data_IF_514859806569
#
_entry.id   IF_514859806569
#
_cell.length_a   1.000
_cell.length_b   1.000
_cell.length_c   1.000
_cell.angle_alpha   90.00
_cell.angle_beta   90.00
_cell.angle_gamma   90.00
#
_symmetry.space_group_name_H-M   'P 1'
#
loop_
_entity.id
_entity.type
_entity.pdbx_description
1 polymer ?
#
# COMPACT_ATOMS: atom_id res chain seq x y z
N UNK A 1 27.39 -13.80 -9.71
CA UNK A 1 25.98 -12.93 -9.57
C UNK A 1 26.16 -12.57 -7.92
N UNK A 2 25.90 -13.30 -6.67
CA UNK A 2 25.92 -12.95 -5.31
C UNK A 2 27.29 -11.81 -5.04
N UNK A 3 27.95 -12.18 -5.15
CA UNK A 3 29.39 -10.66 -4.95
C UNK A 3 29.05 -9.41 -5.60
N UNK A 4 28.38 -9.89 -7.09
CA UNK A 4 28.23 -8.34 -7.62
C UNK A 4 27.40 -7.40 -6.49
N UNK A 5 26.34 -8.53 -6.46
CA UNK A 5 24.87 -8.16 -5.47
C UNK A 5 24.99 -7.42 -4.37
N UNK A 6 25.42 -8.40 -3.45
CA UNK A 6 26.07 -8.46 -2.30
C UNK A 6 26.32 -6.81 -1.61
N UNK A 7 27.10 -5.98 -2.35
CA UNK A 7 28.13 -5.22 -2.09
C UNK A 7 26.50 -3.86 -1.80
N UNK A 8 25.55 -3.97 -2.69
CA UNK A 8 24.25 -3.19 -2.98
C UNK A 8 23.16 -3.39 -2.50
N UNK A 9 22.84 -4.68 -2.41
CA UNK A 9 21.61 -5.48 -1.91
C UNK A 9 21.93 -6.24 -0.54
N UNK A 10 20.87 -6.32 -0.16
CA UNK A 10 20.12 -8.22 1.04
C UNK A 10 20.29 -9.07 -0.09
N UNK A 11 20.94 -10.01 0.22
CA UNK A 11 20.52 -11.18 -1.27
C UNK A 11 21.11 -12.70 -0.30
N UNK A 12 19.72 -13.55 -0.37
CA UNK A 12 20.20 -14.73 0.24
C UNK A 12 20.37 -15.84 -1.36
N UNK A 13 20.61 -16.76 -0.70
CA UNK A 13 20.71 -18.21 -2.07
C UNK A 13 20.29 -19.36 -1.05
N UNK A 14 19.12 -19.93 -1.80
CA UNK A 14 18.39 -20.80 -1.36
C UNK A 14 19.48 -22.45 -1.99
N UNK A 15 20.24 -22.47 -2.02
CA UNK A 15 20.84 -24.13 -2.39
C UNK A 15 20.28 -25.34 -1.75
N UNK A 16 18.99 -25.36 -0.55
CA UNK A 16 19.04 -26.55 -0.74
C UNK A 16 18.31 -27.42 -1.65
N UNK A 17 19.28 -28.75 -1.64
CA UNK A 17 18.89 -29.88 -2.40
C UNK A 17 17.49 -30.85 -2.58
N UNK A 18 17.11 -30.44 -1.17
CA UNK A 18 15.77 -31.50 -0.90
C UNK A 18 14.46 -30.72 -1.44
N UNK A 19 14.41 -29.51 -1.58
CA UNK A 19 13.22 -28.89 -2.30
C UNK A 19 13.46 -28.93 -4.04
N UNK A 20 12.34 -29.32 -4.72
CA UNK A 20 12.38 -28.74 -6.00
C UNK A 20 12.66 -26.64 -5.99
N UNK A 21 12.74 -26.20 -7.08
CA UNK A 21 12.91 -25.02 -7.46
C UNK A 21 11.13 -24.18 -7.69
N UNK A 22 10.36 -24.77 -7.84
CA UNK A 22 8.35 -24.42 -7.66
C UNK A 22 8.38 -24.61 -6.34
N UNK A 23 9.27 -25.34 -5.57
CA UNK A 23 8.59 -25.03 -3.97
C UNK A 23 9.47 -24.12 -3.33
N UNK A 24 10.72 -23.80 -3.87
CA UNK A 24 11.25 -22.79 -3.11
C UNK A 24 10.76 -21.26 -3.87
N UNK A 25 10.29 -21.38 -5.22
CA UNK A 25 9.51 -20.20 -5.39
C UNK A 25 8.07 -20.11 -4.49
N UNK A 26 7.54 -20.82 -4.23
CA UNK A 26 6.56 -20.46 -3.41
C UNK A 26 7.06 -19.97 -2.27
N UNK A 27 7.90 -20.87 -1.19
CA UNK A 27 8.19 -19.94 -0.49
C UNK A 27 8.67 -18.68 0.10
N UNK A 28 9.25 -18.07 -1.00
CA UNK A 28 10.08 -16.75 -0.82
C UNK A 28 9.14 -15.75 -1.54
N UNK A 29 8.07 -16.65 -2.55
CA UNK A 29 6.69 -15.42 -2.66
C UNK A 29 6.00 -14.94 -1.65
N UNK A 30 5.79 -16.43 -0.91
CA UNK A 30 5.08 -16.09 0.65
C UNK A 30 5.79 -15.63 2.07
N UNK A 31 6.96 -15.40 1.68
CA UNK A 31 7.96 -14.70 2.65
C UNK A 31 8.15 -13.19 2.10
N UNK A 32 7.20 -12.63 0.49
CA UNK A 32 7.18 -11.31 0.31
C UNK A 32 8.45 -11.14 0.00
N UNK A 33 9.63 -11.46 -0.80
CA UNK A 33 10.43 -11.04 -1.39
C UNK A 33 10.53 -10.48 -2.46
N UNK A 34 10.44 -9.08 -2.61
CA UNK A 34 10.39 -8.38 -3.55
C UNK A 34 10.99 -9.02 -4.87
N UNK A 35 12.28 -9.33 -5.35
CA UNK A 35 12.61 -9.80 -6.62
C UNK A 35 13.01 -11.46 -6.53
N UNK A 36 12.72 -12.17 -7.46
CA UNK A 36 13.96 -13.33 -7.22
C UNK A 36 14.68 -13.38 -8.13
N UNK A 37 15.43 -14.29 -8.07
CA UNK A 37 16.55 -14.41 -9.33
C UNK A 37 16.58 -15.62 -9.56
N UNK A 38 16.47 -16.66 -11.12
CA UNK A 38 16.59 -17.68 -11.22
C UNK A 38 17.65 -17.80 -11.84
N UNK A 39 18.86 -18.87 -11.93
CA UNK A 39 20.01 -18.93 -12.04
C UNK A 39 19.84 -20.81 -12.99
N UNK A 40 19.27 -21.14 -14.33
CA UNK A 40 19.28 -21.84 -14.79
C UNK A 40 20.55 -22.27 -15.57
N UNK A 41 21.46 -23.67 -16.10
CA UNK A 41 22.15 -23.78 -16.79
C UNK A 41 22.16 -23.07 -18.57
N UNK A 42 20.69 -23.37 -18.82
CA UNK A 42 20.93 -22.92 -19.78
C UNK A 42 20.89 -21.26 -19.85
N UNK A 43 20.69 -20.45 -19.41
CA UNK A 43 20.53 -18.72 -18.93
C UNK A 43 22.37 -18.57 -18.51
N UNK A 44 22.97 -19.39 -17.61
CA UNK A 44 24.09 -19.15 -17.84
C UNK A 44 25.12 -19.13 -18.80
N UNK A 45 24.69 -20.01 -20.03
CA UNK A 45 25.60 -20.57 -20.90
C UNK A 45 25.05 -19.13 -21.95
N UNK A 46 24.41 -18.14 -21.71
CA UNK A 46 23.75 -16.78 -22.65
C UNK A 46 24.41 -15.61 -21.56
N UNK A 47 24.96 -16.01 -20.55
CA UNK A 47 25.60 -14.60 -19.55
C UNK A 47 24.53 -13.94 -19.21
N UNK A 48 23.08 -14.79 -18.84
CA UNK A 48 21.90 -13.94 -18.40
C UNK A 48 21.62 -14.68 -17.63
N UNK A 49 20.49 -13.96 -16.42
CA UNK A 49 19.72 -14.18 -15.46
C UNK A 49 18.42 -13.79 -15.45
N UNK A 50 17.16 -14.67 -15.35
CA UNK A 50 15.91 -14.61 -15.34
C UNK A 50 15.66 -14.23 -14.02
N UNK A 51 14.95 -12.52 -13.65
CA UNK A 51 14.59 -12.08 -13.05
C UNK A 51 12.96 -11.90 -12.56
N UNK A 52 12.30 -12.27 -11.70
CA UNK A 52 10.62 -12.81 -11.50
C UNK A 52 10.21 -11.39 -10.38
N UNK A 53 9.27 -10.91 -10.42
CA UNK A 53 8.47 -9.43 -9.68
C UNK A 53 7.68 -10.48 -8.83
N UNK A 54 7.88 -10.11 -7.91
CA UNK A 54 6.52 -10.46 -6.55
C UNK A 54 5.49 -9.94 -7.06
N UNK A 55 5.07 -8.29 -7.36
CA UNK A 55 4.41 -7.45 -7.07
C UNK A 55 3.01 -7.33 -8.41
N UNK A 56 4.02 -7.90 -9.30
CA UNK A 56 3.09 -8.14 -10.88
C UNK A 56 3.38 -9.58 -10.93
N UNK A 57 4.25 -10.90 -10.97
CA UNK A 57 4.56 -11.87 -11.39
C UNK A 57 5.37 -11.69 -13.14
N UNK A 58 5.74 -10.33 -13.35
CA UNK A 58 6.81 -10.26 -14.43
C UNK A 58 8.30 -10.95 -14.46
N UNK A 59 8.39 -11.08 -15.70
CA UNK A 59 9.58 -12.25 -16.03
C UNK A 59 10.68 -11.54 -16.91
N UNK A 60 11.51 -11.09 -16.22
CA UNK A 60 12.66 -10.26 -17.11
C UNK A 60 13.83 -11.01 -17.66
N UNK A 61 14.71 -11.49 -18.71
CA UNK A 61 16.08 -11.89 -18.79
C UNK A 61 17.03 -11.11 -19.24
N UNK A 62 17.60 -10.77 -18.07
CA UNK A 62 18.74 -9.81 -17.70
C UNK A 62 20.43 -9.99 -17.98
N UNK A 63 21.61 -9.49 -18.69
CA UNK A 63 22.71 -9.90 -19.04
C UNK A 63 22.95 -10.08 -17.89
N UNK A 64 24.62 -10.95 -16.91
CA UNK A 64 24.66 -10.51 -16.02
C UNK A 64 25.75 -8.88 -16.04
N UNK A 65 26.09 -8.56 -16.88
CA UNK A 65 27.12 -7.06 -17.08
C UNK A 65 25.82 -6.05 -16.37
N UNK A 66 25.00 -5.88 -17.27
CA UNK A 66 23.43 -5.46 -15.81
C UNK A 66 22.94 -5.19 -15.36
N UNK A 67 23.25 -6.62 -14.40
CA UNK A 67 22.34 -6.77 -13.59
C UNK A 67 22.22 -6.14 -12.39
N UNK A 68 23.29 -5.53 -11.77
CA UNK A 68 23.28 -4.55 -10.91
C UNK A 68 22.26 -3.37 -10.74
N UNK A 69 22.60 -2.63 -11.51
CA UNK A 69 21.65 -1.60 -12.43
C UNK A 69 20.40 -1.84 -12.50
N UNK A 70 20.00 -3.17 -13.54
CA UNK A 70 18.47 -3.85 -13.92
C UNK A 70 17.84 -3.92 -12.12
N UNK A 71 18.45 -4.71 -11.12
CA UNK A 71 17.88 -4.94 -9.95
C UNK A 71 17.69 -3.55 -9.03
N UNK A 72 18.52 -2.59 -9.47
CA UNK A 72 18.18 -0.99 -8.86
C UNK A 72 17.02 -0.62 -9.26
N UNK A 73 16.43 -0.37 -10.74
CA UNK A 73 15.64 0.16 -11.38
C UNK A 73 14.47 -0.99 -10.87
N UNK A 74 14.68 -2.12 -10.90
CA UNK A 74 13.16 -2.83 -10.36
C UNK A 74 12.90 -2.91 -8.76
N UNK A 75 14.02 -2.55 -8.31
CA UNK A 75 13.26 -2.56 -6.82
C UNK A 75 12.70 -1.16 -6.92
N UNK A 76 13.44 -0.11 -6.90
CA UNK A 76 12.57 1.43 -6.91
C UNK A 76 11.22 0.88 -7.62
N UNK A 77 11.32 0.36 -9.05
CA UNK A 77 9.98 0.20 -9.85
C UNK A 77 8.75 -0.29 -8.71
N UNK A 78 9.14 -1.81 -8.20
CA UNK A 78 8.67 -2.25 -7.16
C UNK A 78 8.18 -0.94 -6.34
N UNK A 79 8.65 -0.29 -5.79
CA UNK A 79 8.56 0.14 -4.47
C UNK A 79 7.24 1.46 -4.85
N UNK A 80 7.81 2.21 -5.91
CA UNK A 80 6.65 3.13 -6.13
C UNK A 80 5.34 2.44 -7.19
N UNK A 81 5.21 1.43 -7.31
CA UNK A 81 4.06 0.90 -7.87
C UNK A 81 3.62 0.12 -6.47
N UNK A 82 3.94 -0.16 -5.23
CA UNK A 82 3.29 -0.94 -4.57
C UNK A 82 2.54 0.58 -3.57
N UNK A 83 3.07 2.04 -3.67
CA UNK A 83 2.99 3.39 -3.11
C UNK A 83 2.15 3.53 -4.18
N UNK A 84 2.42 3.04 -5.16
CA UNK A 84 0.71 4.02 -6.45
C UNK A 84 -0.89 3.21 -5.77
N UNK A 85 -0.44 1.61 -6.00
CA UNK A 85 -1.65 1.29 -5.58
C UNK A 85 -2.13 1.43 -4.13
N UNK A 86 -1.78 1.42 -3.26
CA UNK A 86 -2.17 1.86 -1.45
C UNK A 86 -2.47 3.39 -1.86
N UNK A 87 -2.22 4.19 -2.62
CA UNK A 87 -2.36 5.31 -2.74
C UNK A 87 -3.76 5.89 -3.27
N UNK A 88 -4.01 4.75 -4.62
CA UNK A 88 -4.99 4.94 -5.18
C UNK A 88 -6.34 4.07 -4.12
N UNK A 89 -5.79 2.94 -3.71
CA UNK A 89 -6.96 2.16 -2.27
C UNK A 89 -7.50 3.36 -1.16
N UNK A 90 -6.39 3.87 -1.27
CA UNK A 90 -6.70 4.61 0.23
C UNK A 90 -7.46 5.61 -0.65
N UNK A 91 -7.24 6.67 -1.89
CA UNK A 91 -8.18 7.90 -2.22
C UNK A 91 -9.47 7.01 -2.26
N UNK A 92 -9.63 5.77 -3.20
CA UNK A 92 -11.10 5.48 -3.57
C UNK A 92 -12.05 4.96 -2.23
N UNK A 93 -11.25 4.87 -1.35
CA UNK A 93 -11.84 4.23 0.29
C UNK A 93 -12.04 5.63 0.57
N UNK A 94 -11.25 6.93 0.65
CA UNK A 94 -12.14 8.14 1.24
C UNK A 94 -13.33 8.45 0.66
N UNK A 95 -14.22 9.04 0.78
CA UNK A 95 -15.69 9.76 0.67
C UNK A 95 -16.19 10.74 1.71
N UNK A 96 -16.31 11.85 0.54
CA UNK A 96 -17.18 13.14 1.27
C UNK A 96 -18.29 12.77 1.49
N UNK A 97 -19.24 13.31 2.36
CA UNK A 97 -20.15 13.28 2.79
C UNK A 97 -20.55 14.72 3.54
N UNK A 98 -22.16 15.02 3.44
CA UNK A 98 -22.60 16.70 3.85
C UNK A 98 -23.64 15.91 4.64
N UNK A 99 -24.31 14.67 4.64
CA UNK A 99 -25.32 14.52 5.03
C UNK A 99 -25.23 13.05 6.22
N UNK A 100 -25.79 13.39 7.28
CA UNK A 100 -25.47 12.37 8.69
C UNK A 100 -26.17 11.17 8.44
N UNK A 101 -27.42 11.23 7.81
CA UNK A 101 -27.97 10.24 7.08
C UNK A 101 -27.19 9.04 6.42
N UNK A 102 -26.32 9.50 5.41
CA UNK A 102 -25.64 9.38 4.45
C UNK A 102 -24.29 9.00 5.13
N UNK A 103 -23.61 9.48 5.94
CA UNK A 103 -22.15 9.29 6.85
C UNK A 103 -22.64 8.01 7.62
N UNK A 104 -23.87 7.36 8.45
CA UNK A 104 -23.95 6.08 8.99
C UNK A 104 -24.50 4.91 8.28
N UNK A 105 -24.95 5.54 6.56
CA UNK A 105 -24.98 4.39 5.70
C UNK A 105 -23.75 4.35 5.11
N UNK A 106 -22.72 4.84 5.06
CA UNK A 106 -21.36 5.01 4.54
C UNK A 106 -20.67 4.17 5.32
N UNK A 107 -20.58 4.24 6.92
CA UNK A 107 -19.77 4.16 7.80
C UNK A 107 -20.55 2.43 7.92
N UNK A 108 -21.35 2.00 7.66
CA UNK A 108 -21.61 0.35 7.80
C UNK A 108 -21.74 -0.81 6.48
N UNK A 109 -22.21 0.44 5.37
CA UNK A 109 -21.61 -0.54 4.31
C UNK A 109 -20.73 -0.40 3.43
N UNK A 110 -19.88 0.39 3.46
CA UNK A 110 -18.68 0.83 2.83
C UNK A 110 -17.44 0.69 3.06
N UNK A 111 -17.17 0.73 4.58
CA UNK A 111 -16.36 1.04 5.35
C UNK A 111 -15.22 1.67 4.46
N UNK A 112 -13.96 1.79 5.42
CA UNK A 112 -12.92 3.01 4.95
C UNK A 112 -13.11 4.34 5.69
N UNK A 113 -12.72 5.30 5.06
CA UNK A 113 -12.33 7.02 5.83
C UNK A 113 -13.81 7.57 5.05
N UNK A 114 -14.19 8.12 5.90
CA UNK A 114 -15.26 9.25 5.69
C UNK A 114 -14.90 11.02 5.69
N UNK A 115 -14.65 11.90 4.80
CA UNK A 115 -14.10 12.97 4.86
C UNK A 115 -15.71 13.33 5.18
N UNK A 116 -15.75 14.63 6.14
CA UNK A 116 -16.45 15.37 6.51
C UNK A 116 -16.28 16.71 7.53
N UNK A 117 -16.90 17.54 7.31
CA UNK A 117 -16.90 19.18 8.49
C UNK A 117 -17.59 18.86 9.93
N UNK A 118 -16.70 19.12 10.60
CA UNK A 118 -16.58 18.98 12.06
C UNK A 118 -16.89 20.47 13.07
N UNK A 119 -17.90 20.48 13.67
CA UNK A 119 -17.58 21.94 14.12
C UNK A 119 -16.51 22.20 15.11
N UNK A 120 -15.32 21.35 15.84
CA UNK A 120 -15.11 21.50 16.53
C UNK A 120 -15.08 21.18 18.21
N UNK A 121 -16.35 21.23 18.24
CA UNK A 121 -17.09 20.61 19.70
C UNK A 121 -16.75 18.72 19.97
N UNK A 122 -16.49 19.00 20.41
CA UNK A 122 -15.97 17.71 21.45
C UNK A 122 -17.62 16.76 21.45
N UNK A 123 -18.57 17.07 21.60
CA UNK A 123 -19.73 16.53 21.70
C UNK A 123 -20.43 16.11 20.91
N UNK A 124 -20.42 16.78 19.73
CA UNK A 124 -20.78 16.35 18.27
C UNK A 124 -19.65 14.77 18.12
N UNK A 125 -18.20 14.94 18.75
CA UNK A 125 -17.71 13.84 18.11
C UNK A 125 -17.90 12.16 18.81
N UNK A 126 -18.04 12.35 20.21
CA UNK A 126 -18.65 11.30 21.20
C UNK A 126 -19.72 10.83 20.65
N UNK A 127 -20.82 11.89 20.40
CA UNK A 127 -22.14 11.52 20.06
C UNK A 127 -22.13 10.57 18.74
N UNK A 128 -21.13 11.32 17.40
CA UNK A 128 -21.17 10.21 16.39
C UNK A 128 -20.53 8.97 16.73
N UNK A 129 -19.94 8.68 17.66
CA UNK A 129 -18.86 7.66 18.13
C UNK A 129 -19.90 6.97 18.35
N UNK A 130 -20.60 7.26 19.70
CA UNK A 130 -21.50 6.16 20.12
C UNK A 130 -22.64 5.83 19.39
N UNK A 131 -23.35 6.51 18.35
CA UNK A 131 -24.24 5.88 17.30
C UNK A 131 -23.76 5.14 15.93
N UNK A 132 -22.20 4.88 15.66
CA UNK A 132 -21.90 4.71 14.81
C UNK A 132 -20.09 4.01 14.83
N UNK A 133 -19.94 4.14 16.24
CA UNK A 133 -18.53 3.04 16.79
C UNK A 133 -17.41 4.24 15.87
N UNK A 134 -17.45 4.98 14.91
CA UNK A 134 -16.48 5.96 14.44
C UNK A 134 -15.96 6.98 15.28
N UNK A 135 -14.89 7.63 15.09
CA UNK A 135 -14.55 8.28 15.79
C UNK A 135 -13.75 9.15 14.91
N UNK A 136 -12.99 10.91 14.96
CA UNK A 136 -12.22 11.45 14.26
C UNK A 136 -10.43 10.57 14.21
N UNK A 137 -10.09 10.46 13.15
CA UNK A 137 -8.78 9.41 12.93
C UNK A 137 -7.39 10.76 12.65
N UNK A 138 -7.62 11.75 11.95
CA UNK A 138 -7.52 13.17 11.91
C UNK A 138 -8.08 13.96 11.46
N UNK A 139 -7.43 15.44 11.97
CA UNK A 139 -7.33 16.46 11.30
C UNK A 139 -6.20 16.82 10.50
N UNK A 140 -6.55 16.75 9.34
CA UNK A 140 -5.19 16.72 7.68
C UNK A 140 -4.80 18.71 8.24
N UNK A 141 -3.56 17.88 8.21
CA UNK A 141 -2.63 19.13 8.00
C UNK A 141 -2.94 20.48 7.42
N UNK A 142 -3.33 19.69 5.78
CA UNK A 142 -3.66 20.54 4.71
C UNK A 142 -5.20 20.69 4.73
N UNK A 143 -5.55 22.25 4.91
CA UNK A 143 -7.25 22.23 4.95
C UNK A 143 -7.64 22.89 3.40
N UNK A 144 -8.56 22.11 2.94
CA UNK A 144 -9.04 22.62 1.99
C UNK A 144 -10.04 23.97 2.63
N UNK A 145 -9.86 25.61 1.76
CA UNK A 145 -10.22 26.81 2.26
C UNK A 145 -11.94 26.52 1.63
N UNK A 146 -12.51 25.41 2.27
CA UNK A 146 -14.16 24.93 1.89
C UNK A 146 -14.85 25.35 3.58
N UNK A 147 -15.67 26.58 3.48
CA UNK A 147 -16.49 26.51 4.83
C UNK A 147 -17.94 25.49 4.35
N UNK A 148 -18.33 24.89 5.29
CA UNK A 148 -19.56 24.46 5.24
C UNK A 148 -20.13 23.69 6.97
N UNK A 149 -20.87 23.03 6.75
CA UNK A 149 -21.62 22.19 7.81
C UNK A 149 -21.64 21.08 8.15
N UNK A 150 -20.99 20.70 9.81
CA UNK A 150 -20.55 20.01 10.86
C UNK A 150 -21.30 18.83 10.44
N UNK A 151 -20.65 17.64 10.13
CA UNK A 151 -21.83 16.70 9.74
C UNK A 151 -23.28 16.12 10.65
N UNK A 152 -22.48 16.62 12.00
CA UNK A 152 -23.68 16.63 13.13
C UNK A 152 -24.68 17.58 13.26
N UNK A 153 -24.51 18.55 14.05
CA UNK A 153 -25.09 19.44 14.66
C UNK A 153 -25.31 20.60 13.09
N UNK A 154 -24.95 20.69 12.20
CA UNK A 154 -25.12 21.34 11.29
C UNK A 154 -24.61 22.64 11.37
N UNK A 155 -24.15 23.12 12.51
CA UNK A 155 -23.41 24.75 12.46
C UNK A 155 -22.50 24.75 11.15
N UNK A 156 -21.94 26.06 11.11
CA UNK A 156 -21.05 26.51 10.15
C UNK A 156 -19.57 25.55 10.61
N UNK A 157 -18.75 25.26 9.83
CA UNK A 157 -17.39 24.79 10.03
C UNK A 157 -16.53 24.66 9.17
N UNK A 158 -15.47 25.23 9.67
CA UNK A 158 -14.14 25.41 8.37
C UNK A 158 -12.79 24.06 8.88
N UNK A 159 -13.42 23.37 9.12
CA UNK A 159 -12.21 21.93 9.72
C UNK A 159 -12.92 20.44 9.26
N UNK A 160 -12.28 20.41 8.31
CA UNK A 160 -12.63 19.19 7.69
C UNK A 160 -11.41 18.32 8.52
N UNK A 161 -12.73 17.01 8.74
CA UNK A 161 -11.63 15.96 9.41
C UNK A 161 -12.12 14.29 8.80
N UNK A 162 -11.34 13.43 8.86
CA UNK A 162 -11.49 12.10 8.57
C UNK A 162 -11.89 11.14 10.30
N UNK A 163 -13.53 10.71 9.16
CA UNK A 163 -14.11 9.51 10.69
C UNK A 163 -13.50 8.19 9.90
N UNK A 164 -13.54 7.66 10.83
CA UNK A 164 -13.34 6.08 10.46
C UNK A 164 -13.59 4.95 11.80
N UNK A 165 -14.15 4.21 11.93
CA UNK A 165 -14.12 2.60 12.96
C UNK A 165 -12.41 2.35 12.91
N UNK A 166 -12.19 2.60 14.74
CA UNK A 166 -10.98 1.80 14.85
C UNK A 166 -10.93 0.32 14.45
N UNK A 167 -9.53 -0.24 14.37
CA UNK A 167 -9.27 -1.45 14.55
C UNK A 167 -9.17 -1.74 15.82
#
# INVERSE_FOLDING_TARGET
IRTILKRDFRVEIDARDEYTPGWKFNEWEMKGVPLRLEIWPKDLAREQVVLVRRDSGEKIAVKEEKLGETVKKLLDKIQENLLGKAKKFLQENIREVSDYSEFKEVIEKKKGLIKAQWCGNKDCEDKIKEETKASIRCIPFEQEEVSGKCIYCGEESSTLVYFARAY
#
